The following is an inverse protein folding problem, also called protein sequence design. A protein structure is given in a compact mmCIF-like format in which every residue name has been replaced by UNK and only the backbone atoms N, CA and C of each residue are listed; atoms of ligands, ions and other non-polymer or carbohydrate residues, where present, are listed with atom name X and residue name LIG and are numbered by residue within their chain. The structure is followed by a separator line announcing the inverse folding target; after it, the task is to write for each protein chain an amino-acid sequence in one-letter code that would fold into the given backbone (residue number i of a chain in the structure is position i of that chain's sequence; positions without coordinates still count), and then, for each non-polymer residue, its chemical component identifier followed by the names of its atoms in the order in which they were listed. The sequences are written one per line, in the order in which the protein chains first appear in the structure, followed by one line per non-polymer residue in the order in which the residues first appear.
data_IF_285331550568
#
_entry.id   IF_285331550568
#
_cell.length_a   1.000
_cell.length_b   1.000
_cell.length_c   1.000
_cell.angle_alpha   90.00
_cell.angle_beta   90.00
_cell.angle_gamma   90.00
#
_symmetry.space_group_name_H-M   'P 1'
#
loop_
_entity.id
_entity.type
_entity.pdbx_description
1 polymer ?
#
# COMPACT_ATOMS: atom_id res chain seq x y z
N UNK A 1 3.19 1.34 28.13
CA UNK A 1 2.24 0.12 27.95
C UNK A 1 3.05 -0.28 26.63
N UNK A 2 3.46 -1.45 26.23
CA UNK A 2 4.06 -2.48 25.38
C UNK A 2 2.30 -2.45 24.43
N UNK A 3 2.57 -1.61 22.82
CA UNK A 3 1.40 -1.87 22.55
C UNK A 3 1.48 -2.78 21.84
N UNK A 4 0.37 -3.69 21.47
CA UNK A 4 0.20 -5.35 20.85
C UNK A 4 1.28 -5.25 19.70
N UNK A 5 1.68 -6.07 19.46
CA UNK A 5 2.29 -6.57 18.06
C UNK A 5 1.24 -6.63 16.88
N UNK A 6 1.09 -5.90 15.86
CA UNK A 6 0.93 -5.78 14.50
C UNK A 6 1.29 -6.38 13.62
N UNK A 7 2.65 -6.86 13.49
CA UNK A 7 2.71 -7.77 12.33
C UNK A 7 4.38 -8.30 12.97
N UNK A 8 4.29 -9.69 12.58
CA UNK A 8 5.89 -10.11 12.52
C UNK A 8 5.78 -11.01 11.71
N UNK A 9 7.12 -11.36 11.57
CA UNK A 9 7.73 -11.76 10.28
C UNK A 9 8.92 -12.48 10.29
N UNK A 10 8.78 -14.23 10.20
CA UNK A 10 9.94 -14.62 10.77
C UNK A 10 10.37 -15.88 9.51
N UNK A 11 11.94 -15.82 9.46
CA UNK A 11 12.90 -16.10 8.55
C UNK A 11 12.40 -15.81 7.13
N UNK A 12 11.71 -14.79 6.78
CA UNK A 12 11.44 -14.82 5.46
C UNK A 12 12.43 -14.92 4.36
N UNK A 13 11.96 -15.94 3.01
CA UNK A 13 12.17 -16.08 2.02
C UNK A 13 11.55 -16.06 1.24
N UNK A 14 12.04 -15.20 -0.21
CA UNK A 14 11.77 -15.06 -1.62
C UNK A 14 12.64 -15.12 -2.23
N UNK A 15 12.58 -16.69 -3.57
CA UNK A 15 13.24 -16.74 -4.46
C UNK A 15 12.35 -16.95 -5.78
N UNK A 16 12.71 -16.37 -6.94
CA UNK A 16 12.35 -16.36 -8.09
C UNK A 16 13.00 -17.16 -8.96
N UNK A 17 12.38 -18.12 -9.92
CA UNK A 17 12.87 -19.42 -10.79
C UNK A 17 12.75 -18.87 -11.98
N UNK A 18 14.59 -18.55 -12.81
CA UNK A 18 14.33 -17.53 -13.35
C UNK A 18 15.28 -18.66 -14.67
N UNK A 19 15.03 -18.41 -16.15
CA UNK A 19 16.10 -19.56 -16.85
C UNK A 19 17.01 -19.63 -16.63
N UNK A 20 17.81 -18.40 -16.14
CA UNK A 20 19.44 -18.27 -15.83
C UNK A 20 19.68 -19.38 -14.31
N UNK A 21 18.35 -19.50 -13.80
CA UNK A 21 18.72 -19.83 -12.53
C UNK A 21 18.03 -19.40 -11.44
N UNK A 22 17.90 -19.69 -9.71
CA UNK A 22 17.29 -19.29 -8.92
C UNK A 22 18.08 -17.46 -8.68
N UNK A 23 17.32 -16.40 -8.35
CA UNK A 23 17.27 -15.40 -7.93
C UNK A 23 17.19 -15.46 -6.36
N UNK A 24 17.48 -15.34 -5.14
CA UNK A 24 17.13 -15.21 -3.76
C UNK A 24 17.08 -14.00 -3.80
N UNK A 25 15.41 -13.21 -3.31
CA UNK A 25 15.51 -11.81 -3.53
C UNK A 25 15.24 -11.61 -1.95
N UNK A 26 14.88 -12.60 -1.08
CA UNK A 26 14.54 -12.19 0.24
C UNK A 26 15.54 -13.47 1.35
N UNK A 27 16.09 -13.34 1.92
CA UNK A 27 17.26 -14.37 2.43
C UNK A 27 17.29 -14.51 3.72
N UNK A 28 15.76 -15.06 4.31
CA UNK A 28 15.90 -15.18 6.15
C UNK A 28 15.31 -13.75 6.78
N UNK A 29 14.87 -13.25 6.44
CA UNK A 29 14.45 -11.33 7.10
C UNK A 29 13.28 -11.90 8.44
N UNK A 30 13.31 -11.51 9.54
CA UNK A 30 12.99 -11.78 10.55
C UNK A 30 13.02 -10.20 11.28
N UNK A 31 11.93 -9.73 11.04
CA UNK A 31 11.09 -8.23 12.58
C UNK A 31 9.79 -8.37 12.57
N UNK A 32 9.73 -7.44 13.66
CA UNK A 32 8.36 -7.12 14.29
C UNK A 32 7.98 -5.80 14.58
N UNK A 33 6.84 -5.13 14.09
CA UNK A 33 5.98 -4.06 14.09
C UNK A 33 5.13 -3.78 14.94
N UNK A 34 5.44 -2.96 16.14
CA UNK A 34 4.47 -2.64 17.38
C UNK A 34 3.22 -2.31 16.47
N UNK A 35 1.71 -1.88 17.19
CA UNK A 35 0.63 -1.27 16.72
C UNK A 35 1.03 0.47 16.65
N UNK A 36 0.96 1.54 16.08
CA UNK A 36 0.74 2.33 16.24
C UNK A 36 2.57 2.92 16.16
N UNK A 37 3.24 1.83 15.61
CA UNK A 37 4.70 2.23 14.89
C UNK A 37 5.10 1.97 13.56
N UNK A 38 6.60 3.29 12.84
CA UNK A 38 6.69 2.42 12.03
C UNK A 38 8.00 1.94 11.88
N UNK A 39 8.19 1.04 11.11
CA UNK A 39 9.78 0.56 11.04
C UNK A 39 10.06 0.98 9.56
N UNK A 40 11.17 1.67 9.36
CA UNK A 40 12.27 2.06 8.16
C UNK A 40 12.64 0.77 7.82
N UNK A 41 12.40 0.22 6.44
CA UNK A 41 13.57 -0.46 5.74
C UNK A 41 14.41 -0.11 4.83
N UNK A 42 15.98 0.25 5.14
CA UNK A 42 16.57 0.61 4.54
C UNK A 42 17.75 0.14 3.49
N UNK A 43 17.98 0.29 2.06
CA UNK A 43 18.96 -0.60 1.62
C UNK A 43 19.13 -0.53 0.41
N UNK A 44 20.06 -0.24 -0.85
CA UNK A 44 20.44 -0.23 -1.56
C UNK A 44 19.55 -0.71 -2.80
N UNK A 45 19.42 0.37 -4.19
CA UNK A 45 18.45 -0.31 -5.20
C UNK A 45 18.56 -1.60 -5.38
N UNK A 46 17.45 -2.57 -5.76
CA UNK A 46 17.81 -3.88 -5.85
C UNK A 46 18.02 -4.35 -4.66
N UNK A 47 18.10 -3.98 -3.60
CA UNK A 47 18.28 -5.19 -2.16
C UNK A 47 17.24 -6.13 -2.11
N UNK A 48 15.89 -5.97 -2.22
CA UNK A 48 14.92 -6.86 -2.29
C UNK A 48 13.51 -6.08 -1.23
N UNK A 49 13.60 -4.47 -1.16
CA UNK A 49 12.62 -3.92 -0.31
C UNK A 49 11.36 -3.84 -0.42
N UNK A 50 11.27 -4.06 -1.89
CA UNK A 50 9.88 -4.08 -2.47
C UNK A 50 9.27 -5.25 -2.63
N UNK A 51 10.62 -6.18 -3.34
CA UNK A 51 9.87 -7.73 -3.04
C UNK A 51 9.47 -7.94 -1.22
N UNK A 52 10.53 -7.39 -0.62
CA UNK A 52 9.94 -7.88 1.14
C UNK A 52 8.55 -7.61 1.31
N UNK A 53 7.72 -6.38 1.22
CA UNK A 53 6.54 -6.22 1.35
C UNK A 53 5.62 -6.91 0.46
N UNK A 54 6.43 -6.95 -1.25
CA UNK A 54 5.40 -7.99 -1.75
C UNK A 54 5.01 -9.57 -1.36
N UNK A 55 6.08 -9.57 -0.99
CA UNK A 55 6.11 -11.07 -0.20
C UNK A 55 5.01 -11.09 1.24
N UNK A 56 5.26 -10.36 1.79
CA UNK A 56 4.50 -10.66 3.33
C UNK A 56 2.55 -9.93 2.80
N UNK A 57 2.51 -9.09 1.80
CA UNK A 57 1.58 -9.27 0.91
C UNK A 57 0.93 -10.20 0.48
N UNK A 58 1.31 -11.38 0.08
CA UNK A 58 1.11 -12.31 -0.80
C UNK A 58 1.32 -12.19 -2.44
N UNK A 59 1.50 -10.73 -2.52
CA UNK A 59 1.10 -10.34 -4.05
C UNK A 59 2.16 -10.42 -5.32
N UNK A 60 3.43 -11.57 -4.59
CA UNK A 60 4.23 -12.14 -6.02
C UNK A 60 3.53 -13.17 -6.37
N UNK A 61 2.88 -12.92 -7.74
CA UNK A 61 2.37 -13.93 -8.15
C UNK A 61 3.25 -14.83 -9.36
N UNK A 62 3.18 -15.85 -9.53
CA UNK A 62 3.46 -16.50 -10.58
C UNK A 62 3.90 -17.67 -10.26
N UNK A 63 3.83 -19.00 -10.85
CA UNK A 63 4.40 -20.50 -10.83
C UNK A 63 6.15 -20.30 -10.50
N UNK A 64 6.53 -19.16 -11.23
CA UNK A 64 8.09 -19.41 -10.76
C UNK A 64 8.86 -18.26 -9.53
N UNK A 65 8.04 -18.12 -8.74
CA UNK A 65 8.02 -17.47 -7.30
C UNK A 65 7.61 -18.73 -6.09
N UNK A 66 8.91 -18.53 -5.33
CA UNK A 66 8.06 -19.35 -4.16
C UNK A 66 9.05 -18.37 -2.57
N UNK A 67 7.66 -18.22 -2.09
CA UNK A 67 7.80 -17.88 -0.60
C UNK A 67 7.81 -18.90 0.83
N UNK A 68 8.62 -18.54 1.63
CA UNK A 68 8.59 -19.39 2.83
C UNK A 68 9.25 -18.94 3.73
N UNK A 69 8.51 -19.36 5.27
CA UNK A 69 8.64 -18.39 6.67
C UNK A 69 7.79 -18.11 7.09
N UNK A 70 7.48 -17.15 7.61
CA UNK A 70 5.71 -16.95 8.33
C UNK A 70 6.11 -15.14 8.65
N UNK A 71 4.65 -14.91 8.36
CA UNK A 71 4.44 -14.16 8.29
C UNK A 71 2.61 -13.36 8.62
N UNK A 72 3.04 -13.11 10.52
CA UNK A 72 1.64 -12.90 11.09
C UNK A 72 1.06 -11.47 10.90
N UNK A 73 0.05 -11.48 11.01
CA UNK A 73 -1.05 -10.17 11.12
C UNK A 73 -1.86 -10.20 11.96
N UNK A 74 -1.92 -9.65 12.96
CA UNK A 74 -2.76 -9.74 13.94
C UNK A 74 -3.21 -10.82 14.76
N UNK A 75 -1.82 -11.73 14.46
CA UNK A 75 -1.77 -13.18 14.72
C UNK A 75 -1.98 -14.39 13.92
N UNK A 76 -2.57 -13.55 12.94
CA UNK A 76 -3.01 -14.57 11.34
C UNK A 76 -1.59 -14.65 10.59
N UNK A 77 -1.35 -16.08 9.83
CA UNK A 77 -0.43 -16.38 9.33
C UNK A 77 -0.69 -15.76 8.02
N UNK A 78 -0.07 -14.67 7.65
CA UNK A 78 -0.49 -14.18 5.71
C UNK A 78 -0.34 -15.54 4.75
N UNK A 79 0.63 -15.94 4.92
CA UNK A 79 1.30 -16.94 3.92
C UNK A 79 0.37 -18.33 3.84
N UNK A 80 -0.25 -18.74 5.22
CA UNK A 80 -1.04 -19.82 5.16
C UNK A 80 -2.86 -19.52 4.23
N UNK A 81 -2.80 -18.16 4.27
CA UNK A 81 -3.88 -18.12 3.59
C UNK A 81 -4.34 -18.07 2.33
N UNK A 82 -5.44 -18.58 2.05
CA UNK A 82 -6.13 -18.41 0.86
C UNK A 82 -6.29 -17.33 0.12
N UNK A 83 -5.96 -17.10 -1.10
CA UNK A 83 -5.95 -15.68 -1.88
C UNK A 83 -7.66 -15.33 -1.87
N UNK A 84 -8.27 -16.05 -1.93
CA UNK A 84 -9.81 -15.01 -1.02
C UNK A 84 -10.12 -14.72 0.06
N UNK A 85 -9.42 -15.29 1.15
CA UNK A 85 -8.46 -14.93 2.39
C UNK A 85 -8.13 -13.34 2.12
N UNK A 86 -6.75 -13.38 1.58
CA UNK A 86 -5.81 -12.27 1.38
C UNK A 86 -6.81 -11.00 0.93
N UNK A 87 -7.31 -11.36 -0.30
CA UNK A 87 -8.57 -9.99 -0.78
C UNK A 87 -9.63 -9.61 0.00
N UNK A 88 -9.87 -10.28 1.21
CA UNK A 88 -10.97 -9.53 2.45
C UNK A 88 -9.93 -8.26 3.08
N UNK A 89 -8.61 -8.71 3.25
CA UNK A 89 -7.36 -8.00 3.89
C UNK A 89 -6.99 -6.86 3.22
N UNK A 90 -6.85 -7.31 1.71
CA UNK A 90 -5.96 -6.10 0.89
C UNK A 90 -7.40 -4.68 0.75
N UNK A 91 -6.40 -3.72 0.93
CA UNK A 91 -7.53 -2.54 0.97
C UNK A 91 -7.60 -1.92 1.99
N UNK A 92 -8.65 -2.80 3.00
CA UNK A 92 -9.10 -2.87 4.30
C UNK A 92 -8.49 -3.13 5.29
N UNK A 93 -7.55 -3.92 6.01
CA UNK A 93 -7.06 -3.79 7.01
C UNK A 93 -5.03 -3.93 6.59
N UNK A 94 -5.12 -4.20 5.25
CA UNK A 94 -3.51 -4.35 4.83
C UNK A 94 -3.77 -3.55 3.67
N UNK A 95 -3.20 -2.39 3.51
CA UNK A 95 -2.72 -1.57 2.28
C UNK A 95 -1.34 -1.43 1.72
N UNK A 96 -0.88 -0.70 0.05
CA UNK A 96 0.49 -0.60 -0.17
C UNK A 96 0.27 0.56 -0.88
N UNK A 97 1.13 1.39 -0.49
CA UNK A 97 1.52 2.74 -1.79
C UNK A 97 2.22 2.13 -2.52
N UNK A 98 2.64 2.17 -3.72
CA UNK A 98 3.22 1.38 -4.99
C UNK A 98 4.55 2.68 -4.81
N UNK A 99 5.56 2.36 -5.36
CA UNK A 99 6.53 3.04 -6.08
C UNK A 99 6.30 4.02 -7.13
N UNK A 100 5.69 3.14 -7.81
CA UNK A 100 5.50 3.97 -9.52
C UNK A 100 3.76 4.19 -9.63
N UNK A 101 3.32 5.33 -9.24
CA UNK A 101 1.99 5.48 -9.71
C UNK A 101 1.41 5.35 -10.98
N UNK A 102 2.27 5.23 -12.08
CA UNK A 102 1.81 4.96 -13.33
C UNK A 102 1.26 3.32 -13.56
N UNK A 103 1.65 2.38 -12.70
CA UNK A 103 1.39 1.17 -12.61
C UNK A 103 0.25 0.61 -11.52
N UNK A 104 0.10 1.79 -10.74
CA UNK A 104 -1.08 1.70 -9.58
C UNK A 104 -2.57 2.33 -9.87
N UNK A 105 -2.68 2.84 -10.71
CA UNK A 105 -3.92 3.40 -10.89
C UNK A 105 -4.68 2.94 -12.58
N UNK A 106 -5.53 2.29 -12.42
CA UNK A 106 -6.24 2.29 -13.92
C UNK A 106 -6.06 3.12 -14.99
N UNK A 107 -5.96 3.30 -15.98
CA UNK A 107 -5.53 4.44 -16.60
C UNK A 107 -6.96 4.94 -17.34
N UNK A 108 -7.28 4.14 -17.51
CA UNK A 108 -9.26 3.90 -18.48
C UNK A 108 -10.34 4.01 -17.60
N UNK A 109 -9.80 4.39 -16.26
CA UNK A 109 -10.75 4.93 -15.12
C UNK A 109 -10.74 6.09 -14.21
N UNK A 110 -11.83 6.89 -14.59
CA UNK A 110 -11.18 8.14 -13.43
C UNK A 110 -11.10 8.21 -12.15
N UNK A 111 -10.11 9.17 -11.93
CA UNK A 111 -9.74 9.07 -10.32
C UNK A 111 -10.45 8.46 -8.91
N UNK A 112 -11.70 9.20 -9.38
CA UNK A 112 -12.56 9.33 -8.11
C UNK A 112 -13.43 8.17 -8.43
N UNK A 113 -13.58 7.50 -9.22
CA UNK A 113 -14.43 6.31 -9.49
C UNK A 113 -13.76 5.29 -8.80
N UNK A 114 -11.75 5.47 -9.13
CA UNK A 114 -11.01 4.38 -7.93
C UNK A 114 -11.02 4.45 -7.17
N UNK A 115 -11.11 5.33 -6.42
CA UNK A 115 -11.23 5.83 -4.83
C UNK A 115 -12.32 5.45 -3.95
N UNK A 116 -13.54 5.79 -5.22
CA UNK A 116 -15.04 5.51 -4.57
C UNK A 116 -15.18 3.96 -4.71
N UNK A 117 -14.78 3.29 -5.49
CA UNK A 117 -15.12 1.70 -5.93
C UNK A 117 -14.29 1.09 -4.73
N UNK A 118 -13.16 1.54 -4.07
CA UNK A 118 -12.64 0.81 -2.90
C UNK A 118 -13.56 1.21 -1.32
N UNK A 119 -14.03 2.18 -1.39
CA UNK A 119 -14.53 2.52 -0.33
C UNK A 119 -16.24 1.67 -0.25
N UNK A 120 -16.90 1.68 -1.43
CA UNK A 120 -18.05 0.73 -1.87
C UNK A 120 -17.91 -0.67 -1.79
N UNK A 121 -16.63 -0.99 -2.09
CA UNK A 121 -16.12 -2.68 -2.14
C UNK A 121 -16.11 -3.23 -0.68
N UNK A 122 -15.58 -2.62 0.35
CA UNK A 122 -15.17 -2.61 1.50
C UNK A 122 -16.00 -2.53 2.59
N UNK A 123 -16.51 -0.74 2.35
CA UNK A 123 -16.97 -0.06 3.43
C UNK A 123 -18.77 -0.06 3.29
N UNK A 124 -19.61 -0.04 4.21
CA UNK A 124 -20.92 -0.23 3.61
C UNK A 124 -21.31 0.91 3.47
N UNK A 125 -21.31 1.78 2.67
CA UNK A 125 -21.68 3.47 2.28
C UNK A 125 -22.29 3.38 0.92
N UNK A 126 -23.03 4.54 1.13
CA UNK A 126 -23.83 4.93 -0.10
C UNK A 126 -23.00 5.60 -0.89
N UNK A 127 -23.36 5.48 -2.59
CA UNK A 127 -22.74 6.24 -3.81
C UNK A 127 -22.32 7.82 -2.83
N UNK A 128 -23.51 8.46 -2.42
CA UNK A 128 -22.80 10.15 -1.76
C UNK A 128 -22.21 10.30 -1.09
N UNK A 129 -22.06 9.35 0.27
CA UNK A 129 -20.84 9.25 1.02
C UNK A 129 -19.46 9.04 0.75
N UNK A 130 -19.33 7.94 -0.35
CA UNK A 130 -18.23 7.49 -0.83
C UNK A 130 -17.59 8.67 -1.62
N UNK A 131 -18.67 9.53 -2.55
CA UNK A 131 -18.14 10.52 -3.45
C UNK A 131 -17.47 11.50 -2.34
N UNK A 132 -18.15 11.87 -1.43
CA UNK A 132 -17.93 13.22 -0.26
C UNK A 132 -16.59 12.70 0.22
N UNK A 133 -16.67 11.49 0.60
CA UNK A 133 -15.23 10.43 1.27
C UNK A 133 -14.58 10.67 0.27
N UNK A 134 -14.60 10.41 -1.20
CA UNK A 134 -13.16 10.76 -1.82
C UNK A 134 -12.70 12.00 -2.07
N UNK A 135 -13.53 13.01 -2.39
CA UNK A 135 -13.17 14.54 -1.91
C UNK A 135 -12.47 14.83 -1.16
N UNK A 136 -12.74 14.49 0.47
CA UNK A 136 -12.35 14.67 1.10
C UNK A 136 -10.66 14.08 1.39
N UNK A 137 -10.58 12.80 1.13
CA UNK A 137 -9.07 12.13 1.09
C UNK A 137 -8.27 12.96 -0.23
N UNK A 138 -8.89 13.30 -1.65
CA UNK A 138 -8.49 14.05 -2.58
C UNK A 138 -7.55 15.53 -1.86
N UNK A 139 -8.68 16.19 -1.16
CA UNK A 139 -8.04 17.37 -0.76
C UNK A 139 -7.09 17.09 0.64
N UNK A 140 -7.23 15.97 1.38
CA UNK A 140 -5.90 15.58 2.28
C UNK A 140 -4.50 15.34 2.04
N UNK A 141 -4.48 15.04 0.28
CA UNK A 141 -3.32 14.27 -0.07
C UNK A 141 -3.06 16.10 -0.81
N UNK A 142 -4.01 17.02 -0.97
CA UNK A 142 -3.49 18.66 -2.03
C UNK A 142 -3.92 17.83 -2.99
N UNK A 143 -4.48 16.89 -3.77
CA UNK A 143 -4.88 17.60 -5.26
C UNK A 143 -5.91 18.87 -4.99
N UNK A 144 -5.32 19.75 -6.65
CA UNK A 144 -6.20 20.86 -6.46
C UNK A 144 -7.17 20.86 -7.62
N UNK A 145 -8.10 21.87 -6.86
CA UNK A 145 -9.95 21.75 -7.31
C UNK A 145 -10.18 20.29 -7.14
N UNK A 146 -10.07 19.45 -6.12
CA UNK A 146 -10.26 17.90 -6.20
C UNK A 146 -11.71 18.06 -6.49
N UNK A 147 -12.66 18.58 -6.70
CA UNK A 147 -14.33 18.67 -7.57
C UNK A 147 -14.06 18.28 -8.81
N UNK A 148 -13.10 19.01 -9.73
CA UNK A 148 -13.28 19.58 -10.79
C UNK A 148 -12.10 18.17 -11.73
N UNK A 149 -11.47 17.28 -10.39
CA UNK A 149 -10.21 16.29 -10.96
C UNK A 149 -11.04 15.56 -10.63
N UNK A 150 -11.68 15.35 -10.21
CA UNK A 150 -12.23 13.62 -9.59
C UNK A 150 -12.94 13.21 -10.83
N UNK A 151 -13.46 13.75 -11.54
CA UNK A 151 -13.59 13.03 -12.67
C UNK A 151 -12.46 12.68 -14.16
N UNK A 152 -11.89 13.53 -14.03
CA UNK A 152 -10.15 13.10 -14.69
C UNK A 152 -9.74 11.61 -14.84
N UNK A 153 -8.83 11.56 -16.01
CA UNK A 153 -8.11 10.47 -15.79
C UNK A 153 -6.86 10.73 -15.25
N UNK A 154 -6.15 9.06 -15.42
CA UNK A 154 -4.75 9.30 -14.79
C UNK A 154 -3.40 9.99 -15.62
N UNK A 155 -4.03 9.88 -16.47
CA UNK A 155 -2.77 10.48 -17.62
C UNK A 155 -3.32 11.89 -17.93
N UNK A 156 -4.30 12.55 -17.36
CA UNK A 156 -4.23 14.05 -17.40
C UNK A 156 -3.81 14.93 -16.51
N UNK A 157 -3.31 13.56 -15.67
CA UNK A 157 -2.95 14.48 -14.42
C UNK A 157 -1.60 13.83 -14.40
N UNK A 158 -0.65 15.23 -13.34
CA UNK A 158 1.26 14.92 -13.35
C UNK A 158 1.35 13.88 -12.51
N UNK A 159 3.00 13.30 -12.89
CA UNK A 159 3.49 12.30 -11.72
C UNK A 159 2.82 12.12 -10.31
N UNK A 160 3.31 13.41 -9.68
CA UNK A 160 3.18 13.64 -8.24
C UNK A 160 1.59 14.01 -8.13
N UNK A 161 0.82 14.20 -8.92
CA UNK A 161 -0.71 14.33 -8.88
C UNK A 161 -0.97 12.62 -8.80
N UNK A 162 -1.11 11.82 -9.14
CA UNK A 162 -0.92 10.77 -9.58
C UNK A 162 -0.64 10.27 -8.42
N UNK A 163 0.95 9.79 -7.84
CA UNK A 163 1.48 9.97 -6.66
C UNK A 163 0.07 9.70 -5.82
N UNK A 164 -0.31 11.24 -5.41
CA UNK A 164 -1.20 11.31 -4.48
C UNK A 164 -2.20 10.70 -4.36
N UNK A 165 -2.93 10.41 -5.77
CA UNK A 165 -4.49 9.71 -5.80
C UNK A 165 -3.91 8.25 -5.06
N UNK A 166 -3.03 7.68 -5.67
CA UNK A 166 -2.71 6.36 -5.13
C UNK A 166 -2.46 6.56 -3.40
N UNK A 167 -2.19 7.69 -2.89
CA UNK A 167 -1.36 7.98 -1.59
C UNK A 167 -3.78 7.63 -1.06
N UNK A 168 -3.74 8.09 -1.66
CA UNK A 168 -5.29 8.62 -1.03
C UNK A 168 -6.47 7.31 -1.05
N UNK A 169 -6.15 6.35 -2.13
CA UNK A 169 -6.89 5.13 -2.25
C UNK A 169 -6.15 3.81 -1.23
N UNK A 170 -4.99 4.09 -1.24
CA UNK A 170 -4.35 3.30 0.01
C UNK A 170 -5.06 3.42 1.47
N UNK A 171 -5.60 4.72 1.87
CA UNK A 171 -5.84 5.15 2.91
C UNK A 171 -7.27 5.43 3.05
N UNK A 172 -7.99 5.88 1.80
CA UNK A 172 -9.96 4.91 1.49
C UNK A 172 -10.42 4.32 2.95
N UNK A 173 -9.88 2.72 2.98
CA UNK A 173 -10.28 1.98 3.66
C UNK A 173 -9.60 2.17 5.34
N UNK A 174 -8.60 3.39 5.78
CA UNK A 174 -8.13 3.70 6.71
C UNK A 174 -7.53 2.29 7.44
N UNK A 175 -6.24 1.09 6.85
CA UNK A 175 -5.69 -0.01 7.06
C UNK A 175 -5.42 0.33 8.17
N UNK A 176 -5.43 -0.65 8.72
CA UNK A 176 -4.30 -0.93 10.03
C UNK A 176 -2.68 -1.25 10.00
N UNK A 177 -2.43 -1.42 8.80
CA UNK A 177 -1.06 -1.69 8.63
C UNK A 177 -1.16 -1.11 6.51
N UNK A 178 0.09 0.01 6.94
CA UNK A 178 0.45 0.10 5.38
C UNK A 178 1.57 -0.22 4.99
N UNK A 179 1.93 -0.50 3.85
CA UNK A 179 3.36 -0.46 3.25
C UNK A 179 3.76 0.90 2.38
N UNK A 180 4.95 1.44 2.50
CA UNK A 180 5.02 2.49 1.56
C UNK A 180 6.33 2.48 1.04
N UNK A 181 6.34 1.86 -0.04
CA UNK A 181 7.72 2.01 -1.44
C UNK A 181 8.21 2.99 -2.40
N UNK A 182 8.86 3.43 -1.37
CA UNK A 182 9.38 4.83 -1.94
C UNK A 182 8.08 5.87 -2.00
N UNK A 183 7.09 6.21 -0.99
CA UNK A 183 5.88 6.89 -1.33
C UNK A 183 6.07 8.07 -1.67
N UNK A 184 6.88 8.89 -1.70
CA UNK A 184 7.24 10.51 -2.20
C UNK A 184 8.43 10.78 -3.62
N UNK A 185 9.22 9.70 -4.05
CA UNK A 185 10.21 9.84 -4.83
C UNK A 185 9.45 10.55 -6.19
N UNK A 186 8.52 10.70 -6.43
CA UNK A 186 7.73 11.24 -7.61
C UNK A 186 7.14 13.01 -7.06
N UNK A 187 7.57 13.19 -6.17
CA UNK A 187 6.91 14.65 -5.34
C UNK A 187 7.85 15.46 -5.30
N UNK A 188 7.48 16.71 -4.91
CA UNK A 188 8.15 17.84 -4.90
C UNK A 188 8.42 18.12 -3.19
N UNK A 189 9.74 18.63 -2.93
CA UNK A 189 10.23 18.63 -1.11
C UNK A 189 8.95 19.26 -0.48
N UNK A 190 8.40 20.38 -1.51
CA UNK A 190 7.07 21.01 0.14
C UNK A 190 5.89 19.62 -0.01
N UNK A 191 5.68 19.21 -0.90
CA UNK A 191 4.31 18.10 -0.94
C UNK A 191 5.05 16.99 -0.43
N UNK A 192 6.10 16.44 -0.37
CA UNK A 192 6.67 15.27 0.21
C UNK A 192 6.73 15.53 1.53
N UNK A 193 6.65 16.62 2.21
CA UNK A 193 6.98 17.03 3.60
C UNK A 193 5.04 17.06 4.17
N UNK A 194 4.61 17.15 3.35
CA UNK A 194 3.09 16.83 3.90
C UNK A 194 2.57 16.06 3.59
N UNK A 195 2.87 15.16 3.01
CA UNK A 195 2.23 13.75 2.85
C UNK A 195 3.08 12.98 3.96
N UNK A 196 4.24 12.99 4.07
CA UNK A 196 4.98 12.53 5.38
C UNK A 196 4.23 13.06 6.25
N UNK A 197 3.86 14.02 6.91
CA UNK A 197 3.02 14.26 8.05
C UNK A 197 1.82 14.15 8.03
N UNK A 198 0.85 14.04 6.85
CA UNK A 198 -0.10 13.43 6.71
C UNK A 198 -0.26 11.86 6.93
N UNK A 199 0.60 10.99 6.55
CA UNK A 199 0.92 9.38 6.96
C UNK A 199 1.55 9.23 8.68
N UNK A 200 2.01 10.08 9.19
CA UNK A 200 2.73 10.11 10.71
C UNK A 200 0.69 10.34 11.30
N UNK A 201 0.14 11.30 11.13
CA UNK A 201 -0.76 12.03 11.45
C UNK A 201 -1.93 10.75 11.85
N UNK A 202 -1.87 9.63 10.69
CA UNK A 202 -2.33 8.74 10.27
C UNK A 202 -2.47 7.72 11.08
N UNK A 203 -0.53 7.73 11.02
CA UNK A 203 -0.22 6.38 11.72
C UNK A 203 -0.58 6.69 13.46
N UNK A 204 -0.24 7.65 14.17
CA UNK A 204 -0.79 8.15 15.51
C UNK A 204 -2.44 7.88 16.05
N UNK A 205 -3.10 8.02 14.82
CA UNK A 205 -5.34 7.82 15.23
C UNK A 205 -4.95 7.26 15.28
N UNK A 206 -4.17 5.51 14.88
CA UNK A 206 -4.38 4.32 14.69
C UNK A 206 -3.72 3.48 15.36
#
# INVERSE_FOLDING_TARGET
MGGSEILRVEDLHTSFFLPIGELQAVRGVSFSLKRGRSLGIVGESGSGKTVLARSIMCLNLGSNVKTSGSAFFDGRDLLALSRREMRRLWGTEIAMIFQDPMTSLNPMVKIGRQVIEHLRQHKNVNRREAKQTALDLLNEVRIPEAESRIDRLPHELSGGMRQRVSIASALACEPSLLFADEPTTALDVTVQHQILNLLSREQRQR
#
